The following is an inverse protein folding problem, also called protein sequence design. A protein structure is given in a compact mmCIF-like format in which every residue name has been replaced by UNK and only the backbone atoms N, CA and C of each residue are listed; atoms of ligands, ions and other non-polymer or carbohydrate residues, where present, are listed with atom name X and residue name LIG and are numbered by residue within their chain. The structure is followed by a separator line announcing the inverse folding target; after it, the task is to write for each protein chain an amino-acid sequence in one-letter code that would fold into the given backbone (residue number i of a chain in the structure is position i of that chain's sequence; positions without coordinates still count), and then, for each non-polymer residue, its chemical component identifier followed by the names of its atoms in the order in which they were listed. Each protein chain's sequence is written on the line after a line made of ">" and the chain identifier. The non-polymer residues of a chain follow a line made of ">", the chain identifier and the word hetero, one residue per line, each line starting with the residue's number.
data_IF_792535855233
#
_entry.id   IF_792535855233
#
_cell.length_a   1.000
_cell.length_b   1.000
_cell.length_c   1.000
_cell.angle_alpha   90.00
_cell.angle_beta   90.00
_cell.angle_gamma   90.00
#
_symmetry.space_group_name_H-M   'P 1'
#
loop_
_entity.id
_entity.type
_entity.pdbx_description
1 polymer ?
#
# COMPACT_ATOMS: atom_id res chain seq x y z
N UNK A 1 -23.47 21.05 -6.55
CA UNK A 1 -22.16 21.15 -6.05
C UNK A 1 -21.34 19.66 -7.07
N UNK A 2 -20.47 19.27 -7.88
CA UNK A 2 -20.01 18.83 -8.42
C UNK A 2 -19.02 17.87 -7.69
N UNK A 3 -19.50 16.64 -7.58
CA UNK A 3 -18.46 15.49 -6.55
C UNK A 3 -17.49 15.19 -7.45
N UNK A 4 -15.86 15.49 -7.15
CA UNK A 4 -15.04 15.56 -7.67
C UNK A 4 -14.51 13.92 -7.75
N UNK A 5 -15.37 12.56 -8.43
CA UNK A 5 -14.84 11.32 -8.30
C UNK A 5 -13.69 11.58 -8.94
N UNK A 6 -12.65 11.37 -8.16
CA UNK A 6 -11.66 10.79 -8.78
C UNK A 6 -11.60 9.13 -8.90
N UNK A 7 -10.84 8.98 -10.27
CA UNK A 7 -10.34 7.80 -10.77
C UNK A 7 -9.83 6.46 -9.38
N UNK A 8 -9.11 7.33 -8.71
CA UNK A 8 -8.71 6.50 -7.38
C UNK A 8 -9.74 6.04 -6.83
N UNK A 9 -10.79 7.23 -6.33
CA UNK A 9 -11.69 6.86 -5.55
C UNK A 9 -13.08 6.17 -5.80
N UNK A 10 -13.20 5.89 -7.04
CA UNK A 10 -14.16 5.13 -8.21
C UNK A 10 -13.07 3.52 -7.96
N UNK A 11 -12.19 3.17 -8.12
CA UNK A 11 -11.36 2.30 -8.25
C UNK A 11 -11.71 1.78 -7.09
N UNK A 12 -10.73 2.78 -5.97
CA UNK A 12 -11.28 2.17 -4.68
C UNK A 12 -12.24 1.81 -4.34
N UNK A 13 -13.55 2.22 -4.78
CA UNK A 13 -15.14 1.68 -4.38
C UNK A 13 -15.68 0.56 -4.60
N UNK A 14 -15.01 0.10 -6.23
CA UNK A 14 -15.40 -1.35 -6.99
C UNK A 14 -14.18 -2.13 -6.02
N UNK A 15 -12.57 -1.77 -5.73
CA UNK A 15 -12.06 -2.84 -5.12
C UNK A 15 -12.71 -3.05 -3.93
N UNK A 16 -12.85 -2.49 -2.74
CA UNK A 16 -13.67 -2.90 -1.54
C UNK A 16 -15.09 -3.98 -1.87
N UNK A 17 -15.87 -3.16 -2.57
CA UNK A 17 -17.30 -3.43 -3.47
C UNK A 17 -17.07 -5.45 -3.42
N UNK A 18 -15.83 -5.89 -4.20
CA UNK A 18 -15.66 -7.37 -4.96
C UNK A 18 -14.94 -7.60 -3.85
N UNK A 19 -14.41 -7.45 -2.94
CA UNK A 19 -13.65 -7.80 -1.80
C UNK A 19 -14.77 -8.58 -0.83
N UNK A 20 -15.85 -8.20 -1.12
CA UNK A 20 -17.37 -9.10 -0.50
C UNK A 20 -17.79 -9.89 -0.71
N UNK A 21 -17.54 -9.95 -1.68
CA UNK A 21 -18.14 -11.11 -2.96
C UNK A 21 -17.22 -12.53 -3.41
N UNK A 22 -16.13 -12.72 -2.66
CA UNK A 22 -15.03 -13.94 -2.47
C UNK A 22 -14.31 -13.90 -1.40
N UNK A 23 -14.09 -15.33 -1.10
CA UNK A 23 -13.88 -16.24 0.25
C UNK A 23 -12.39 -16.48 -0.39
N UNK A 24 -11.15 -16.53 0.38
CA UNK A 24 -10.00 -16.86 -0.11
C UNK A 24 -9.04 -16.30 -0.01
N UNK A 25 -7.51 -16.74 0.93
CA UNK A 25 -6.21 -16.44 0.24
C UNK A 25 -5.37 -16.19 -0.64
N UNK A 26 -6.67 -16.98 -2.35
CA UNK A 26 -6.01 -16.36 -3.00
C UNK A 26 -6.36 -15.23 -4.12
N UNK A 27 -7.84 -14.94 -3.52
CA UNK A 27 -8.48 -13.87 -4.45
C UNK A 27 -7.96 -12.52 -4.27
N UNK A 28 -7.31 -12.40 -3.01
CA UNK A 28 -6.80 -10.76 -3.01
C UNK A 28 -5.59 -10.77 -4.05
N UNK A 29 -4.96 -11.74 -4.24
CA UNK A 29 -3.72 -11.82 -5.48
C UNK A 29 -4.14 -11.31 -6.66
N UNK A 30 -5.34 -11.81 -7.11
CA UNK A 30 -6.35 -12.57 -8.26
C UNK A 30 -6.93 -10.75 -8.49
N UNK A 31 -7.55 -10.06 -7.36
CA UNK A 31 -7.75 -8.76 -7.63
C UNK A 31 -6.80 -7.69 -7.57
N UNK A 32 -5.47 -7.58 -7.23
CA UNK A 32 -4.76 -7.25 -7.02
C UNK A 32 -4.34 -7.04 -8.49
N UNK A 33 -3.96 -8.36 -9.18
CA UNK A 33 -3.52 -8.23 -10.35
C UNK A 33 -4.10 -7.44 -11.20
N UNK A 34 -5.45 -8.16 -11.44
CA UNK A 34 -6.50 -7.21 -12.03
C UNK A 34 -6.66 -6.25 -12.01
N UNK A 35 -6.53 -5.29 -10.79
CA UNK A 35 -6.70 -3.67 -10.83
C UNK A 35 -5.63 -3.18 -11.26
N UNK A 36 -4.25 -3.92 -11.33
CA UNK A 36 -2.90 -3.51 -12.31
C UNK A 36 -3.23 -3.76 -13.74
N UNK A 37 -3.38 -4.69 -14.23
CA UNK A 37 -4.30 -4.90 -15.62
C UNK A 37 -5.33 -4.05 -16.28
N UNK A 38 -5.97 -3.81 -15.21
CA UNK A 38 -7.42 -2.43 -15.84
C UNK A 38 -6.92 -1.10 -15.92
N UNK A 39 -6.04 -0.66 -14.75
CA UNK A 39 -5.44 0.48 -14.80
C UNK A 39 -4.40 0.72 -15.77
N UNK A 40 -3.22 -0.46 -16.25
CA UNK A 40 -2.48 -0.36 -17.22
C UNK A 40 -3.12 -0.07 -18.45
N UNK A 41 -4.41 -0.40 -18.55
CA UNK A 41 -5.35 -0.79 -19.73
C UNK A 41 -6.10 0.80 -20.06
N UNK A 42 -6.46 1.80 -19.00
CA UNK A 42 -7.23 2.52 -19.02
C UNK A 42 -6.19 4.10 -18.99
N UNK A 43 -4.49 4.07 -18.57
CA UNK A 43 -3.79 5.12 -18.72
C UNK A 43 -2.35 4.58 -19.80
N UNK A 44 -2.41 4.39 -21.34
CA UNK A 44 -1.95 4.11 -21.76
C UNK A 44 -0.90 5.23 -22.82
N UNK A 45 -1.32 6.52 -22.33
CA UNK A 45 -0.71 8.35 -22.85
C UNK A 45 -0.86 9.03 -22.62
N UNK A 46 -0.90 9.35 -21.11
CA UNK A 46 -1.59 10.70 -20.56
C UNK A 46 -0.47 10.81 -19.09
N UNK A 47 0.02 12.17 -19.27
CA UNK A 47 1.01 12.74 -18.23
C UNK A 47 0.63 12.73 -16.92
N UNK A 48 -0.08 11.76 -16.37
CA UNK A 48 -0.05 11.83 -14.73
C UNK A 48 0.76 10.66 -14.47
N UNK A 49 2.09 11.64 -13.13
CA UNK A 49 2.72 10.06 -12.97
C UNK A 49 2.15 8.96 -12.50
N UNK A 50 2.77 7.69 -12.92
CA UNK A 50 1.97 6.73 -12.61
C UNK A 50 1.92 6.66 -10.84
N UNK A 51 0.72 6.17 -10.79
CA UNK A 51 0.35 5.81 -9.22
C UNK A 51 1.60 5.45 -8.34
N UNK A 52 2.02 4.43 -8.93
CA UNK A 52 3.35 4.01 -7.88
C UNK A 52 3.89 5.23 -7.47
N UNK A 53 4.34 5.99 -8.43
CA UNK A 53 5.24 7.28 -8.20
C UNK A 53 4.36 8.30 -7.72
N UNK A 54 3.07 8.27 -7.57
CA UNK A 54 2.20 9.35 -6.64
C UNK A 54 2.64 8.93 -5.22
N UNK A 55 2.59 7.56 -4.91
CA UNK A 55 2.32 6.68 -3.75
C UNK A 55 3.93 7.45 -2.94
N UNK A 56 4.90 7.18 -4.04
CA UNK A 56 6.47 6.99 -3.54
C UNK A 56 6.66 8.67 -3.31
N UNK A 57 5.88 9.35 -3.38
CA UNK A 57 6.07 10.82 -3.52
C UNK A 57 5.73 11.57 -2.44
N UNK A 58 4.48 10.68 -2.23
CA UNK A 58 3.54 10.67 -0.63
C UNK A 58 4.06 10.02 0.39
N UNK A 59 4.90 8.82 0.09
CA UNK A 59 5.33 7.96 1.38
C UNK A 59 7.32 8.95 1.38
N UNK A 60 7.58 9.70 0.32
CA UNK A 60 8.94 10.97 0.92
C UNK A 60 8.21 11.79 1.70
N UNK A 61 6.94 12.22 1.53
CA UNK A 61 6.35 13.24 2.62
C UNK A 61 6.16 13.15 3.99
N UNK A 62 5.85 11.44 4.07
CA UNK A 62 4.91 10.85 5.46
C UNK A 62 6.42 10.65 6.16
N UNK A 63 7.64 9.96 5.41
CA UNK A 63 8.60 9.95 6.08
C UNK A 63 9.41 11.47 6.95
N UNK A 64 9.73 12.49 5.93
CA UNK A 64 10.20 13.56 6.03
C UNK A 64 9.06 14.33 7.18
N UNK A 65 7.78 13.79 7.60
CA UNK A 65 6.63 14.59 8.55
C UNK A 65 7.24 13.22 9.89
N UNK A 66 7.19 12.54 9.54
CA UNK A 66 7.53 11.58 11.09
C UNK A 66 9.26 12.07 11.34
N UNK A 67 10.10 11.71 10.43
CA UNK A 67 11.67 12.39 11.00
C UNK A 67 11.03 14.41 11.39
N UNK A 68 10.37 14.85 10.94
CA UNK A 68 10.15 16.42 11.73
C UNK A 68 10.09 15.79 12.60
N UNK A 69 9.02 15.14 12.99
CA UNK A 69 8.30 14.80 14.49
C UNK A 69 9.65 14.59 15.58
N UNK A 70 10.71 13.82 14.77
CA UNK A 70 11.54 13.52 16.00
C UNK A 70 11.94 12.10 16.31
N UNK A 71 10.84 11.28 15.40
CA UNK A 71 10.63 9.49 14.85
C UNK A 71 12.27 9.53 14.08
N UNK A 72 13.00 8.20 14.39
CA UNK A 72 14.41 7.78 13.86
C UNK A 72 14.06 6.78 13.50
N UNK A 73 13.98 6.01 12.35
CA UNK A 73 13.58 4.56 12.11
C UNK A 73 15.43 3.84 11.40
N UNK A 74 15.59 2.66 12.32
CA UNK A 74 16.78 2.50 11.61
C UNK A 74 16.63 1.93 10.01
N UNK A 75 18.04 1.24 9.78
CA UNK A 75 17.79 0.41 8.76
C UNK A 75 16.89 -0.34 8.15
N UNK A 76 16.64 -1.52 9.06
CA UNK A 76 15.64 -2.45 9.26
C UNK A 76 14.26 -1.80 8.96
N UNK A 77 13.69 -1.16 10.04
CA UNK A 77 12.50 -0.64 9.55
C UNK A 77 12.23 0.16 8.69
N UNK A 78 12.96 0.98 8.55
CA UNK A 78 13.30 1.75 6.54
C UNK A 78 13.01 0.43 5.60
N UNK A 79 13.37 -0.78 5.69
CA UNK A 79 13.46 -1.85 4.66
C UNK A 79 12.21 -2.13 4.88
N UNK A 80 11.04 -1.97 5.63
CA UNK A 80 10.21 -2.81 6.23
C UNK A 80 9.21 -1.37 5.38
N UNK A 81 9.13 -0.07 5.75
CA UNK A 81 8.35 1.00 5.71
C UNK A 81 8.53 0.61 3.59
N UNK A 82 9.51 0.82 3.52
CA UNK A 82 9.72 1.03 1.79
C UNK A 82 8.92 -0.44 1.11
N UNK A 83 8.78 -1.43 1.46
CA UNK A 83 7.94 -2.60 0.98
C UNK A 83 6.78 -2.39 1.29
N UNK A 84 6.12 -1.70 2.09
CA UNK A 84 4.92 -1.63 2.59
C UNK A 84 4.23 -0.54 1.80
N UNK A 85 5.42 0.83 1.30
CA UNK A 85 4.64 1.53 0.43
C UNK A 85 4.81 1.45 -1.03
N UNK A 86 5.53 0.61 -1.25
CA UNK A 86 5.71 -0.26 -2.96
C UNK A 86 4.62 -0.59 -3.19
N UNK A 87 4.01 -2.23 -1.42
CA UNK A 87 3.09 -2.78 -1.87
C UNK A 87 1.72 -2.45 -2.07
N UNK A 88 1.29 -0.86 -0.76
CA UNK A 88 0.74 0.07 -1.94
C UNK A 88 0.43 0.74 -2.86
N UNK A 89 1.76 1.21 -3.25
CA UNK A 89 1.70 1.69 -4.69
C UNK A 89 1.22 1.26 -5.90
N UNK A 90 0.99 -0.63 -5.78
CA UNK A 90 0.94 -1.42 -6.42
C UNK A 90 -0.66 -1.82 -6.47
N UNK A 91 -1.06 -1.91 -5.04
CA UNK A 91 -2.10 -2.73 -4.45
C UNK A 91 -3.55 -2.13 -3.88
N UNK A 92 -3.17 -0.69 -3.64
CA UNK A 92 -4.32 0.32 -3.11
C UNK A 92 -4.11 0.50 -1.84
N UNK A 93 -3.61 -0.99 -0.75
CA UNK A 93 -3.80 -1.32 0.61
C UNK A 93 -2.60 -1.84 0.56
N UNK A 94 -2.35 -2.52 2.19
CA UNK A 94 -1.13 -3.69 2.53
C UNK A 94 -2.21 -4.14 4.08
N UNK A 95 -2.36 -5.00 3.99
CA UNK A 95 -3.15 -5.75 5.29
C UNK A 95 -2.76 -6.67 5.73
N UNK A 96 -2.13 -6.90 7.31
CA UNK A 96 -1.57 -8.00 8.00
C UNK A 96 -1.15 -8.78 7.26
N UNK A 97 -2.05 -9.93 7.10
CA UNK A 97 -2.44 -11.17 5.97
C UNK A 97 -1.14 -10.77 5.01
N UNK A 98 -0.85 -9.87 4.22
CA UNK A 98 -0.42 -9.52 2.92
C UNK A 98 1.26 -9.88 3.50
N UNK A 99 1.63 -9.37 4.54
CA UNK A 99 3.37 -10.01 5.33
C UNK A 99 3.76 -11.41 4.84
N UNK A 100 2.42 -12.11 4.96
CA UNK A 100 2.55 -13.85 5.18
C UNK A 100 2.42 -14.45 3.44
N UNK A 101 2.34 -13.18 2.67
CA UNK A 101 2.43 -13.60 1.26
C UNK A 101 3.79 -13.87 0.71
N UNK A 102 3.96 -14.72 -0.57
CA UNK A 102 5.25 -15.30 -0.48
C UNK A 102 5.46 -13.97 -1.98
N UNK A 103 7.42 -13.93 -1.36
CA UNK A 103 7.89 -12.67 -1.82
C UNK A 103 8.89 -11.88 -0.28
N UNK A 104 9.45 -10.80 -0.32
CA UNK A 104 10.55 -10.61 -0.11
C UNK A 104 10.11 -10.36 1.48
N UNK A 105 8.80 -10.05 1.91
CA UNK A 105 8.35 -10.03 3.04
C UNK A 105 8.46 -11.72 3.81
N UNK A 106 8.01 -12.32 3.52
CA UNK A 106 8.05 -13.66 3.63
C UNK A 106 9.06 -14.18 4.21
N UNK A 107 10.38 -13.95 3.08
CA UNK A 107 11.28 -14.66 3.03
C UNK A 107 12.41 -14.07 4.03
N UNK A 108 11.51 -12.76 4.70
CA UNK A 108 12.66 -11.96 5.47
C UNK A 108 11.88 -12.76 6.92
N UNK A 109 10.71 -13.32 6.94
CA UNK A 109 10.13 -13.70 8.38
C UNK A 109 9.01 -13.30 8.25
N UNK A 110 8.24 -12.85 7.26
CA UNK A 110 6.72 -12.79 6.90
C UNK A 110 6.36 -11.20 8.02
N UNK A 111 4.85 -11.30 8.87
CA UNK A 111 4.41 -10.83 9.73
C UNK A 111 5.15 -10.72 11.23
N UNK A 112 5.98 -11.87 11.62
CA UNK A 112 6.76 -11.99 12.98
C UNK A 112 8.18 -10.40 12.85
N UNK A 113 8.90 -11.26 11.70
CA UNK A 113 9.40 -10.11 11.68
C UNK A 113 9.60 -8.35 11.55
N UNK A 114 8.49 -8.37 10.68
CA UNK A 114 7.69 -6.99 10.88
C UNK A 114 7.50 -6.35 12.07
N UNK A 115 6.88 -7.12 12.53
CA UNK A 115 5.92 -7.37 14.41
C UNK A 115 7.78 -6.78 15.46
N UNK A 116 8.61 -7.75 15.37
CA UNK A 116 10.22 -7.58 16.23
C UNK A 116 10.52 -5.83 15.27
N UNK A 117 10.63 -6.09 14.26
CA UNK A 117 11.26 -4.53 13.43
C UNK A 117 10.38 -3.41 13.59
N UNK A 118 9.15 -3.35 13.78
CA UNK A 118 8.52 -2.04 13.62
C UNK A 118 8.13 -1.97 14.93
N UNK A 119 7.80 -3.03 16.24
CA UNK A 119 7.68 -2.68 17.47
C UNK A 119 5.90 -2.57 17.73
N UNK A 120 5.66 -2.87 19.13
CA UNK A 120 4.00 -2.59 19.59
C UNK A 120 3.28 -2.03 18.38
N UNK A 121 3.38 -0.59 17.81
CA UNK A 121 2.77 0.12 16.91
C UNK A 121 2.79 -0.08 15.34
N UNK A 122 3.27 -0.83 15.16
CA UNK A 122 3.44 -1.90 13.61
C UNK A 122 2.22 -1.37 13.00
N UNK A 123 0.95 -2.05 13.43
CA UNK A 123 -0.77 -1.90 13.28
C UNK A 123 -1.14 -0.63 12.93
N UNK A 124 -0.36 0.49 13.92
CA UNK A 124 -0.82 1.82 13.63
C UNK A 124 -0.08 2.27 12.37
N UNK A 125 0.90 2.16 12.36
CA UNK A 125 2.25 2.53 11.80
C UNK A 125 1.81 2.00 9.84
N UNK A 126 1.26 0.73 9.75
CA UNK A 126 0.39 0.40 8.84
C UNK A 126 -1.25 0.95 8.12
N UNK A 127 -1.74 0.78 9.43
CA UNK A 127 -2.91 1.56 9.37
C UNK A 127 -2.80 3.71 8.79
N UNK A 128 -1.76 3.88 9.30
CA UNK A 128 -1.47 5.74 8.61
C UNK A 128 -0.78 5.47 7.36
N UNK A 129 -0.28 4.84 7.18
CA UNK A 129 0.37 4.32 5.40
C UNK A 129 -0.67 3.95 4.81
N UNK A 130 -1.41 3.17 5.13
CA UNK A 130 -2.69 2.72 3.88
C UNK A 130 -3.54 4.27 4.01
N UNK A 131 -3.59 4.76 5.03
CA UNK A 131 -4.16 6.36 4.80
C UNK A 131 -3.85 7.20 3.96
N UNK A 132 -2.58 7.40 4.69
CA UNK A 132 -1.39 8.89 4.10
C UNK A 132 -1.10 8.83 2.44
N UNK A 133 -0.96 6.78 1.84
CA UNK A 133 -0.59 6.66 1.05
C UNK A 133 -1.43 6.81 -0.29
N UNK A 134 -2.71 6.77 0.14
CA UNK A 134 -4.01 6.32 -1.48
C UNK A 134 -4.36 7.93 -1.29
N UNK A 135 -4.28 9.04 -0.69
CA UNK A 135 -5.23 10.11 -0.70
C UNK A 135 -5.04 10.85 -2.08
#
# INVERSE_FOLDING_TARGET
>A
PPHLWTEEKLWGAYAQLEKDKVRGVGTQRVLTDLIALVRHALQPDGELAPYPAQVQARYAAWLAAQEGAGKQFSAEQRWWLDKIAQYIGLNLQMTPQDFDLDGEMYNKGGRFAAVDALGADWQQLLAEMNAELVV
#
